data_IF_807205551276
#
_entry.id   IF_807205551276
#
_cell.length_a   1.000
_cell.length_b   1.000
_cell.length_c   1.000
_cell.angle_alpha   90.00
_cell.angle_beta   90.00
_cell.angle_gamma   90.00
#
_symmetry.space_group_name_H-M   'P 1'
#
loop_
_entity.id
_entity.type
_entity.pdbx_description
1 polymer ?
#
# COMPACT_ATOMS: atom_id res chain seq x y z
N UNK A 1 14.60 -7.47 7.03
CA UNK A 1 15.74 -7.07 6.28
C UNK A 1 15.34 -6.74 4.70
N UNK A 2 15.95 -6.10 3.98
CA UNK A 2 15.76 -6.29 2.54
C UNK A 2 16.88 -7.35 2.18
N UNK A 3 16.83 -7.83 1.26
CA UNK A 3 17.76 -8.77 1.19
C UNK A 3 18.42 -8.03 -0.81
N UNK A 4 19.83 -8.04 -0.62
CA UNK A 4 20.40 -7.65 -1.84
C UNK A 4 19.75 -7.55 -3.20
N UNK A 5 19.77 -8.72 -3.48
CA UNK A 5 18.86 -8.84 -5.04
C UNK A 5 17.75 -8.55 -4.80
N UNK A 6 16.67 -8.33 -3.68
CA UNK A 6 15.44 -7.51 -4.16
C UNK A 6 16.08 -5.94 -4.25
N UNK A 7 16.75 -5.01 -3.31
CA UNK A 7 16.92 -4.20 -3.50
C UNK A 7 17.46 -3.76 -4.86
N UNK A 8 18.13 -4.68 -5.72
CA UNK A 8 18.60 -4.55 -7.37
C UNK A 8 17.57 -4.81 -7.87
N UNK A 9 16.58 -5.25 -7.96
CA UNK A 9 15.50 -5.76 -8.51
C UNK A 9 14.43 -4.54 -8.52
N UNK A 10 14.01 -4.09 -7.37
CA UNK A 10 13.16 -2.54 -7.50
C UNK A 10 13.92 -1.37 -7.72
N UNK A 11 15.44 -1.44 -7.98
CA UNK A 11 16.11 -0.25 -8.27
C UNK A 11 16.00 -0.09 -9.69
N UNK A 12 16.14 -1.06 -10.33
CA UNK A 12 16.40 -1.35 -11.60
C UNK A 12 15.21 -1.25 -12.46
N UNK A 13 14.41 -1.84 -11.61
CA UNK A 13 12.95 -1.13 -12.75
C UNK A 13 12.83 0.40 -12.10
N UNK A 14 12.52 1.11 -11.10
CA UNK A 14 12.61 2.31 -11.33
C UNK A 14 13.18 3.31 -11.93
N UNK A 15 14.30 3.03 -11.92
CA UNK A 15 15.53 4.05 -12.74
C UNK A 15 16.00 3.31 -14.18
N UNK A 16 15.11 2.21 -14.56
CA UNK A 16 16.02 1.57 -15.95
C UNK A 16 17.10 0.41 -15.45
N UNK A 17 18.16 -0.15 -16.47
CA UNK A 17 18.95 -1.13 -16.13
C UNK A 17 20.23 -0.70 -15.74
N UNK A 18 20.80 0.55 -14.96
CA UNK A 18 21.74 1.01 -14.42
C UNK A 18 22.21 0.29 -13.88
N UNK A 19 22.87 -0.62 -13.47
CA UNK A 19 23.50 -1.71 -12.61
C UNK A 19 24.08 -0.57 -11.93
N UNK A 20 23.41 -1.30 -9.91
CA UNK A 20 23.86 -0.35 -8.88
C UNK A 20 25.59 -1.30 -8.70
N UNK A 21 26.48 0.03 -8.46
CA UNK A 21 27.91 -0.95 -8.39
C UNK A 21 28.15 -0.87 -6.75
N UNK A 22 28.77 -1.90 -5.90
CA UNK A 22 28.96 -1.83 -4.75
C UNK A 22 30.05 -0.28 -4.44
N UNK A 23 30.70 0.81 -5.11
CA UNK A 23 31.26 1.70 -5.42
C UNK A 23 30.14 2.73 -5.06
N UNK A 24 28.82 2.92 -5.06
CA UNK A 24 28.17 3.50 -4.89
C UNK A 24 27.34 3.48 -2.99
N UNK A 25 27.68 2.47 -2.58
CA UNK A 25 27.77 2.46 -1.12
C UNK A 25 28.40 2.74 0.31
N UNK A 26 28.21 3.76 0.61
CA UNK A 26 29.68 4.29 1.11
C UNK A 26 29.37 3.74 2.89
N UNK A 27 30.51 3.44 3.57
CA UNK A 27 30.32 2.69 5.18
C UNK A 27 31.40 4.09 5.43
N UNK A 28 30.95 3.68 7.01
CA UNK A 28 31.61 4.38 8.01
C UNK A 28 31.75 3.22 9.63
N UNK A 29 32.93 3.07 10.08
CA UNK A 29 32.75 3.04 11.27
C UNK A 29 33.04 3.62 12.00
N UNK A 30 33.08 3.61 13.73
CA UNK A 30 33.39 4.55 14.74
C UNK A 30 33.49 3.37 15.95
N UNK A 31 34.27 3.91 16.81
CA UNK A 31 34.01 2.83 18.27
C UNK A 31 33.85 3.95 19.33
N UNK A 32 32.98 3.43 20.35
CA UNK A 32 32.16 4.06 21.28
C UNK A 32 33.32 4.19 22.40
N UNK A 33 33.00 4.72 23.65
CA UNK A 33 33.56 4.74 24.69
C UNK A 33 34.21 3.82 25.56
N UNK A 34 33.68 2.08 24.87
CA UNK A 34 33.27 1.34 25.12
C UNK A 34 34.23 -0.06 24.14
N UNK A 35 35.11 0.88 23.51
CA UNK A 35 35.61 0.05 22.33
C UNK A 35 34.92 -0.51 21.35
N UNK A 36 33.22 -0.27 21.53
CA UNK A 36 32.49 -1.47 20.32
C UNK A 36 32.89 -0.63 18.90
N UNK A 37 32.55 -1.78 17.83
CA UNK A 37 32.41 -1.13 16.77
C UNK A 37 31.04 -0.94 16.22
N UNK A 38 30.82 0.66 15.75
CA UNK A 38 29.02 0.76 15.34
C UNK A 38 29.68 1.49 13.99
N UNK A 39 28.50 0.97 12.78
CA UNK A 39 28.62 0.83 11.42
C UNK A 39 27.42 2.00 10.92
N UNK A 40 28.12 2.98 10.01
CA UNK A 40 26.67 3.62 9.40
C UNK A 40 26.71 3.51 7.56
N UNK A 41 25.76 3.59 7.56
CA UNK A 41 25.85 3.21 5.42
C UNK A 41 25.01 4.57 5.10
N UNK A 42 25.43 4.77 3.63
CA UNK A 42 24.75 5.15 2.71
C UNK A 42 25.22 5.18 1.25
N UNK A 43 24.13 5.65 0.56
CA UNK A 43 23.97 5.22 -0.83
C UNK A 43 23.97 6.36 -1.41
N UNK A 44 25.09 6.43 -2.19
CA UNK A 44 24.53 7.84 -3.36
C UNK A 44 23.69 6.75 -4.79
N UNK A 45 22.50 7.50 -5.07
CA UNK A 45 22.29 7.52 -6.33
C UNK A 45 22.50 7.59 -7.66
N UNK A 46 23.07 6.78 -8.23
CA UNK A 46 24.17 6.98 -9.75
C UNK A 46 22.82 7.21 -10.50
N UNK A 47 22.03 7.95 -10.55
CA UNK A 47 21.03 8.59 -11.72
C UNK A 47 20.64 9.71 -11.43
N UNK A 48 20.85 10.21 -9.51
CA UNK A 48 19.98 11.72 -9.59
C UNK A 48 21.05 12.23 -8.39
N UNK A 49 21.74 11.27 -7.99
CA UNK A 49 23.03 11.99 -6.86
C UNK A 49 22.64 12.14 -5.93
N UNK A 50 21.28 11.82 -5.55
CA UNK A 50 20.71 11.75 -3.85
C UNK A 50 21.22 10.88 -3.15
N UNK A 51 21.90 11.59 -1.83
CA UNK A 51 22.28 11.00 -0.92
C UNK A 51 21.41 10.09 0.36
N UNK A 52 20.95 8.89 0.32
CA UNK A 52 20.67 8.17 1.13
C UNK A 52 21.39 7.59 2.10
N UNK A 53 20.73 8.16 3.64
CA UNK A 53 21.43 7.79 4.66
C UNK A 53 20.74 6.35 5.48
N UNK A 54 21.36 5.49 6.17
CA UNK A 54 20.41 4.80 7.29
C UNK A 54 19.61 5.47 8.11
N UNK A 55 18.42 4.98 7.93
CA UNK A 55 17.46 5.29 9.16
C UNK A 55 17.09 4.44 10.14
N UNK A 56 16.67 5.23 11.53
CA UNK A 56 16.06 3.97 12.62
C UNK A 56 15.58 2.77 12.05
N UNK A 57 16.30 1.96 12.97
CA UNK A 57 16.28 0.44 13.04
C UNK A 57 16.24 -0.10 13.88
N UNK A 58 16.43 -1.61 13.59
CA UNK A 58 16.88 -2.27 14.74
C UNK A 58 18.11 -2.47 15.61
N UNK A 59 18.12 -1.90 16.72
CA UNK A 59 19.48 -1.46 17.51
C UNK A 59 19.97 -0.22 17.36
N UNK A 60 19.56 0.60 16.18
CA UNK A 60 20.27 1.59 16.37
C UNK A 60 20.28 2.70 17.14
N UNK A 61 21.87 3.29 17.06
CA UNK A 61 21.57 4.35 17.79
C UNK A 61 21.71 5.82 17.48
N UNK A 62 21.34 6.78 17.72
CA UNK A 62 21.42 8.43 17.02
C UNK A 62 22.27 8.65 17.62
N UNK A 63 23.35 9.10 16.26
CA UNK A 63 24.49 10.56 16.92
C UNK A 63 23.89 12.16 16.96
N UNK A 64 24.47 13.33 17.81
CA UNK A 64 23.95 14.31 18.02
C UNK A 64 23.64 14.53 16.44
N UNK A 65 24.44 14.62 15.44
CA UNK A 65 24.60 14.89 14.37
C UNK A 65 23.42 14.10 13.11
N UNK A 66 23.10 13.43 14.08
CA UNK A 66 21.24 12.74 13.34
C UNK A 66 21.71 11.52 12.55
N UNK A 67 22.81 11.07 12.80
CA UNK A 67 23.42 9.92 12.30
C UNK A 67 22.74 8.63 12.93
N UNK A 68 22.35 7.61 12.27
CA UNK A 68 21.99 5.97 12.80
C UNK A 68 23.05 5.21 12.23
N UNK A 69 23.71 4.71 13.54
CA UNK A 69 24.30 3.97 13.76
C UNK A 69 23.90 2.16 14.40
N UNK A 70 24.58 1.55 13.96
CA UNK A 70 24.18 -0.01 14.10
C UNK A 70 25.35 -1.08 14.77
N UNK A 71 25.02 -1.83 15.72
CA UNK A 71 25.88 -2.75 16.03
C UNK A 71 26.63 -3.74 14.51
N UNK A 72 26.32 -3.82 13.64
CA UNK A 72 26.80 -4.82 12.60
C UNK A 72 26.21 -3.67 11.37
N UNK A 73 27.49 -4.01 10.28
CA UNK A 73 27.56 -3.62 8.83
C UNK A 73 26.50 -3.96 8.15
N UNK A 74 25.95 -5.13 8.05
CA UNK A 74 24.86 -6.08 7.58
C UNK A 74 23.69 -5.26 7.58
N UNK A 75 23.31 -4.68 9.12
CA UNK A 75 22.13 -4.05 9.75
C UNK A 75 22.11 -2.76 8.61
N UNK A 76 23.35 -1.99 8.99
CA UNK A 76 23.82 -0.54 8.25
C UNK A 76 23.04 -0.64 6.79
N UNK A 77 23.43 -1.49 6.29
CA UNK A 77 23.20 -1.82 4.52
C UNK A 77 21.96 -1.85 4.77
N UNK A 78 21.12 -3.13 5.52
CA UNK A 78 19.97 -2.95 5.53
C UNK A 78 19.11 -2.22 5.80
N UNK A 79 19.30 -0.95 6.24
CA UNK A 79 18.58 -0.11 6.87
C UNK A 79 18.77 1.11 5.56
N UNK A 80 20.12 0.96 5.15
CA UNK A 80 19.94 2.50 3.42
C UNK A 80 18.86 1.67 2.64
N UNK A 81 19.62 0.34 2.67
CA UNK A 81 18.38 -0.08 1.18
C UNK A 81 16.77 0.20 1.60
N UNK A 82 16.30 -0.05 2.79
CA UNK A 82 14.72 0.53 3.43
C UNK A 82 14.69 1.68 2.96
N UNK A 83 15.35 2.64 3.33
CA UNK A 83 15.24 4.31 2.79
C UNK A 83 15.34 4.55 1.59
N UNK A 84 16.42 3.66 0.83
CA UNK A 84 16.17 3.74 -0.76
C UNK A 84 14.48 3.36 -1.41
N UNK A 85 14.17 2.03 -1.20
CA UNK A 85 13.32 1.27 -1.78
C UNK A 85 11.84 2.25 -0.61
N UNK A 86 12.02 3.24 -0.12
CA UNK A 86 11.23 3.82 0.41
C UNK A 86 10.43 5.30 -0.14
N UNK A 87 11.71 5.62 -0.84
CA UNK A 87 11.80 6.59 -1.12
C UNK A 87 11.40 6.37 -2.97
N UNK A 88 11.38 5.75 -3.66
CA UNK A 88 11.65 5.03 -4.58
C UNK A 88 10.04 4.63 -4.99
N UNK A 89 9.55 4.13 -3.74
CA UNK A 89 7.68 3.65 -3.92
C UNK A 89 7.38 4.92 -4.00
N UNK A 90 7.38 6.03 -3.05
CA UNK A 90 6.72 7.56 -2.75
C UNK A 90 7.13 7.96 -4.04
N UNK A 91 8.25 7.92 -5.27
CA UNK A 91 8.45 8.69 -6.50
C UNK A 91 7.27 7.94 -7.49
N UNK A 92 7.35 6.66 -7.30
CA UNK A 92 6.36 5.96 -8.05
C UNK A 92 4.90 6.36 -8.18
N UNK A 93 4.55 6.41 -7.16
CA UNK A 93 3.11 7.61 -6.73
C UNK A 93 2.81 8.50 -7.61
N UNK A 94 3.86 9.39 -7.84
CA UNK A 94 3.75 10.77 -8.28
C UNK A 94 4.32 11.09 -9.86
N UNK A 95 5.33 9.77 -10.12
CA UNK A 95 5.79 9.69 -11.57
C UNK A 95 4.44 9.04 -12.69
N UNK A 96 3.35 8.93 -11.48
CA UNK A 96 2.01 8.48 -12.71
C UNK A 96 1.35 9.71 -13.44
N UNK A 97 1.66 10.71 -12.37
CA UNK A 97 0.74 12.35 -13.13
C UNK A 97 1.57 12.95 -14.38
N UNK A 98 2.55 12.74 -14.40
CA UNK A 98 3.99 13.42 -14.57
C UNK A 98 4.12 13.01 -16.95
N UNK A 99 3.96 11.66 -16.86
CA UNK A 99 4.23 11.12 -18.10
C UNK A 99 3.04 11.37 -19.07
N UNK A 100 2.12 12.06 -19.39
CA UNK A 100 0.96 12.70 -20.04
C UNK A 100 1.14 13.85 -20.70
N UNK A 101 2.43 15.14 -20.24
CA UNK A 101 1.88 16.37 -20.83
C UNK A 101 2.93 16.52 -21.79
N UNK A 102 3.62 15.62 -22.48
CA UNK A 102 5.03 16.14 -23.23
C UNK A 102 4.80 15.67 -24.35
N UNK A 103 3.62 14.67 -25.19
CA UNK A 103 3.43 14.08 -26.40
C UNK A 103 2.16 14.34 -27.11
N UNK A 104 2.44 16.10 -27.27
CA UNK A 104 1.43 16.94 -27.93
C UNK A 104 1.88 16.17 -29.97
N UNK A 105 1.37 15.13 -29.73
CA UNK A 105 0.83 14.84 -31.58
C UNK A 105 -0.18 15.34 -32.02
N UNK A 106 -0.55 16.43 -32.52
CA UNK A 106 -1.82 17.13 -33.00
C UNK A 106 -3.15 15.74 -33.62
N UNK A 107 -3.78 15.31 -32.99
CA UNK A 107 -4.93 14.08 -33.09
C UNK A 107 -6.02 15.05 -32.23
N UNK A 108 -6.31 15.23 -33.16
CA UNK A 108 -7.87 15.88 -32.84
C UNK A 108 -9.08 15.38 -31.44
N UNK A 109 -8.65 15.52 -30.40
CA UNK A 109 -8.84 14.96 -29.11
C UNK A 109 -10.76 15.38 -29.16
N UNK A 110 -11.38 14.64 -29.92
CA UNK A 110 -12.78 14.73 -29.87
C UNK A 110 -13.11 13.38 -28.83
N UNK A 111 -12.76 13.48 -27.32
CA UNK A 111 -13.60 12.41 -26.14
C UNK A 111 -11.94 12.50 -25.04
N UNK A 112 -11.36 13.31 -24.66
CA UNK A 112 -10.84 13.35 -23.52
C UNK A 112 -11.59 14.05 -22.25
N UNK A 113 -12.78 12.64 -21.86
CA UNK A 113 -13.79 12.97 -21.09
C UNK A 113 -13.14 13.28 -19.90
N UNK A 114 -13.24 14.21 -19.30
CA UNK A 114 -11.85 14.77 -18.14
C UNK A 114 -12.47 13.71 -16.85
N UNK A 115 -11.96 12.52 -16.19
CA UNK A 115 -12.57 11.43 -15.87
C UNK A 115 -12.09 12.05 -14.34
N UNK A 116 -13.43 12.82 -13.83
CA UNK A 116 -13.43 13.94 -12.57
C UNK A 116 -12.81 12.12 -11.42
N UNK A 117 -11.94 13.03 -10.13
CA UNK A 117 -11.63 12.11 -9.36
C UNK A 117 -12.99 11.62 -8.71
N UNK A 118 -13.54 10.77 -8.58
CA UNK A 118 -14.67 10.50 -7.31
C UNK A 118 -14.49 10.41 -6.40
N UNK A 119 -14.62 11.06 -5.80
CA UNK A 119 -14.37 10.90 -4.20
C UNK A 119 -14.50 9.13 -3.54
N UNK A 120 -13.93 8.86 -2.73
CA UNK A 120 -14.30 7.64 -2.01
C UNK A 120 -15.24 7.66 -1.24
N UNK A 121 -15.89 8.89 -0.51
CA UNK A 121 -17.08 9.06 0.17
C UNK A 121 -18.30 8.49 -1.04
N UNK A 122 -18.55 8.90 -2.01
CA UNK A 122 -19.32 8.86 -3.27
C UNK A 122 -19.26 6.97 -3.41
N UNK A 123 -18.00 6.40 -3.75
CA UNK A 123 -18.09 4.96 -3.31
C UNK A 123 -18.45 4.19 -2.67
N UNK A 124 -18.53 4.99 -1.32
CA UNK A 124 -18.95 4.05 -0.51
C UNK A 124 -20.65 4.32 0.02
N UNK A 125 -21.08 5.44 -0.99
CA UNK A 125 -22.15 5.84 -1.09
C UNK A 125 -23.05 4.62 -1.46
N UNK A 126 -22.63 4.39 -3.18
CA UNK A 126 -22.55 3.48 -3.93
C UNK A 126 -22.77 1.89 -3.80
N UNK A 127 -21.46 1.57 -2.35
CA UNK A 127 -21.28 0.16 -2.31
C UNK A 127 -22.93 0.08 -1.10
N UNK A 128 -23.13 0.99 -0.76
CA UNK A 128 -24.05 0.90 0.41
C UNK A 128 -25.65 0.26 -0.38
N UNK A 129 -25.50 0.66 -1.69
CA UNK A 129 -26.52 0.42 -2.39
C UNK A 129 -26.11 -0.91 -3.61
N UNK A 130 -25.47 -1.26 -3.24
CA UNK A 130 -24.79 -2.25 -4.38
C UNK A 130 -25.27 -3.69 -3.93
N UNK A 131 -24.65 -4.77 -4.92
CA UNK A 131 -25.38 -5.69 -4.85
C UNK A 131 -23.80 -6.94 -4.79
N UNK A 132 -23.33 -6.85 -3.74
CA UNK A 132 -21.73 -7.28 -3.62
C UNK A 132 -21.49 -8.43 -4.27
N UNK A 133 -22.66 -9.72 -4.19
CA UNK A 133 -22.62 -10.78 -5.14
C UNK A 133 -21.93 -10.21 -6.22
N UNK A 134 -22.82 -9.08 -7.17
CA UNK A 134 -22.10 -8.76 -8.50
C UNK A 134 -21.04 -8.39 -9.10
N UNK A 135 -20.64 -7.37 -8.02
CA UNK A 135 -19.23 -7.24 -8.19
C UNK A 135 -18.23 -8.48 -7.61
N UNK A 136 -18.83 -8.79 -6.48
CA UNK A 136 -17.05 -10.26 -6.45
C UNK A 136 -17.55 -11.20 -7.82
N UNK A 137 -18.14 -11.69 -8.62
CA UNK A 137 -18.43 -12.36 -9.61
C UNK A 137 -17.77 -11.57 -10.99
N UNK A 138 -17.79 -10.49 -11.23
CA UNK A 138 -17.26 -9.99 -12.00
C UNK A 138 -15.67 -9.24 -11.61
N UNK A 139 -15.41 -10.01 -10.37
CA UNK A 139 -13.78 -10.06 -9.84
C UNK A 139 -13.24 -11.24 -10.65
N UNK A 140 -13.84 -12.20 -9.81
CA UNK A 140 -13.60 -13.96 -9.56
C UNK A 140 -14.88 -14.63 -10.32
N UNK A 141 -15.08 -14.70 -11.99
CA UNK A 141 -15.82 -15.08 -13.05
C UNK A 141 -15.95 -16.53 -12.28
N UNK A 142 -15.12 -17.27 -12.02
CA UNK A 142 -14.67 -18.79 -11.99
C UNK A 142 -16.20 -19.04 -10.48
N UNK A 143 -15.99 -18.26 -9.32
CA UNK A 143 -16.96 -18.29 -8.32
C UNK A 143 -18.43 -17.81 -8.19
N UNK A 144 -19.13 -18.57 -8.53
CA UNK A 144 -20.43 -18.62 -9.12
C UNK A 144 -21.39 -17.79 -7.88
N UNK A 145 -21.05 -18.10 -6.89
CA UNK A 145 -21.61 -17.35 -5.64
C UNK A 145 -21.11 -17.08 -4.36
N UNK A 146 -21.02 -16.06 -3.99
CA UNK A 146 -20.69 -15.58 -2.26
C UNK A 146 -21.67 -15.85 -1.56
N UNK A 147 -21.04 -17.26 -0.82
CA UNK A 147 -21.81 -17.74 0.24
C UNK A 147 -21.74 -16.65 1.31
N UNK A 148 -23.34 -16.88 2.52
CA UNK A 148 -23.68 -15.97 3.38
C UNK A 148 -22.35 -16.44 4.65
N UNK A 149 -21.35 -17.41 4.32
CA UNK A 149 -20.42 -18.09 5.07
C UNK A 149 -19.02 -17.13 4.89
N UNK A 150 -19.09 -16.51 3.62
CA UNK A 150 -17.99 -15.38 3.39
C UNK A 150 -18.01 -14.07 4.41
N UNK A 151 -19.19 -14.20 5.46
CA UNK A 151 -19.35 -12.94 6.48
C UNK A 151 -19.58 -12.94 7.75
N UNK A 152 -18.91 -12.64 8.53
CA UNK A 152 -18.69 -12.79 10.01
C UNK A 152 -19.60 -11.71 10.67
N UNK A 153 -20.48 -11.08 11.47
CA UNK A 153 -21.03 -10.46 12.07
C UNK A 153 -20.64 -10.49 13.71
N UNK A 154 -20.34 -9.27 14.33
CA UNK A 154 -20.24 -9.46 15.38
C UNK A 154 -21.57 -7.93 15.90
N UNK A 155 -21.99 -7.86 17.13
CA UNK A 155 -22.85 -6.83 17.29
C UNK A 155 -22.62 -6.81 18.86
N UNK A 156 -22.45 -5.69 19.42
CA UNK A 156 -22.38 -5.23 20.94
C UNK A 156 -23.29 -4.15 21.04
N UNK A 157 -23.55 -3.84 22.03
CA UNK A 157 -24.23 -2.58 22.99
C UNK A 157 -23.49 -1.78 23.26
N UNK A 158 -23.33 -0.27 23.37
CA UNK A 158 -22.78 0.62 23.84
C UNK A 158 -23.81 1.73 24.44
N UNK A 159 -24.56 1.60 25.73
CA UNK A 159 -24.93 2.85 26.38
C UNK A 159 -25.87 2.60 25.28
N UNK A 160 -26.87 1.76 25.40
CA UNK A 160 -28.63 1.15 24.90
C UNK A 160 -28.50 1.32 23.31
N UNK A 161 -27.16 1.73 22.31
CA UNK A 161 -27.25 1.88 21.21
C UNK A 161 -26.38 0.39 20.83
N UNK A 162 -26.69 -0.60 19.82
CA UNK A 162 -26.07 -1.34 19.00
C UNK A 162 -25.57 -0.92 18.32
N UNK A 163 -24.07 -1.66 17.52
CA UNK A 163 -23.17 -1.17 16.95
C UNK A 163 -22.61 -2.46 16.49
N UNK A 164 -22.15 -2.46 15.38
CA UNK A 164 -21.86 -3.46 14.43
C UNK A 164 -20.67 -3.28 13.59
N UNK A 165 -20.05 -4.87 13.85
CA UNK A 165 -18.61 -4.83 12.90
C UNK A 165 -19.16 -6.11 12.00
N UNK A 166 -18.65 -5.86 10.71
CA UNK A 166 -18.73 -7.25 9.76
C UNK A 166 -17.35 -7.36 9.30
N UNK A 167 -16.82 -8.59 9.35
CA UNK A 167 -15.92 -9.13 8.51
C UNK A 167 -15.68 -10.25 7.43
N UNK A 168 -15.23 -9.89 6.62
CA UNK A 168 -15.21 -10.18 4.67
C UNK A 168 -14.11 -11.52 4.80
N UNK A 169 -14.73 -12.69 4.64
CA UNK A 169 -13.40 -13.71 3.67
C UNK A 169 -14.13 -14.20 2.67
N UNK A 170 -12.80 -13.49 2.24
CA UNK A 170 -13.10 -14.06 0.30
C UNK A 170 -13.14 -15.52 0.21
N UNK A 171 -13.96 -16.41 -0.45
CA UNK A 171 -13.94 -17.68 -0.82
C UNK A 171 -13.08 -17.45 -2.34
N UNK A 172 -12.60 -16.95 -3.04
CA UNK A 172 -11.21 -17.06 -3.65
C UNK A 172 -9.93 -17.18 -3.15
N UNK A 173 -9.56 -16.37 -1.79
CA UNK A 173 -8.74 -15.89 -1.51
C UNK A 173 -8.36 -16.76 -0.21
N UNK A 174 -7.82 -17.88 -0.06
CA UNK A 174 -7.90 -18.65 0.81
C UNK A 174 -6.75 -18.17 2.02
N UNK A 175 -7.98 -17.81 2.89
CA UNK A 175 -7.84 -17.36 4.17
C UNK A 175 -7.49 -16.11 4.66
N UNK A 176 -7.78 -15.09 3.62
CA UNK A 176 -7.67 -13.73 3.72
C UNK A 176 -8.97 -13.09 4.31
N UNK A 177 -8.83 -12.28 5.66
CA UNK A 177 -9.54 -11.77 6.26
C UNK A 177 -9.75 -10.31 5.83
N UNK A 178 -10.81 -9.51 5.76
CA UNK A 178 -10.87 -8.41 5.66
C UNK A 178 -11.46 -7.77 6.50
N UNK A 179 -11.02 -6.76 7.75
CA UNK A 179 -11.73 -6.34 8.20
C UNK A 179 -12.01 -4.95 8.00
N UNK A 180 -13.22 -4.21 8.21
CA UNK A 180 -13.64 -3.09 8.13
C UNK A 180 -12.67 -1.91 9.15
N UNK A 181 -12.21 -0.97 8.45
CA UNK A 181 -11.86 0.26 8.92
C UNK A 181 -11.79 2.05 8.69
N UNK A 182 -11.79 2.52 9.29
CA UNK A 182 -11.95 4.19 9.53
C UNK A 182 -13.63 4.46 8.74
N UNK A 183 -13.52 5.66 7.56
CA UNK A 183 -15.14 6.14 7.22
C UNK A 183 -16.28 6.28 8.02
N UNK A 184 -15.50 6.47 9.53
CA UNK A 184 -16.81 7.06 10.33
C UNK A 184 -17.34 5.80 11.43
N UNK A 185 -16.60 4.51 11.37
CA UNK A 185 -16.96 3.75 12.57
C UNK A 185 -16.11 4.42 13.78
N UNK A 186 -16.73 3.87 14.58
CA UNK A 186 -16.10 3.91 16.41
C UNK A 186 -15.14 2.95 16.19
N UNK A 187 -13.63 3.38 17.03
CA UNK A 187 -12.81 2.15 17.70
C UNK A 187 -12.92 1.79 18.87
N UNK A 188 -13.08 0.44 19.08
CA UNK A 188 -13.52 -0.06 20.43
C UNK A 188 -12.95 -1.21 20.15
N UNK A 189 -12.13 -1.57 21.09
CA UNK A 189 -11.11 -3.16 21.45
C UNK A 189 -10.61 -3.63 20.23
N UNK A 190 -9.68 -2.52 19.97
CA UNK A 190 -9.04 -2.43 18.48
C UNK A 190 -9.73 -2.91 17.17
N UNK A 191 -10.95 -3.22 17.28
CA UNK A 191 -12.08 -3.04 15.94
C UNK A 191 -12.51 -2.11 15.92
N UNK A 192 -13.06 -1.71 14.37
CA UNK A 192 -14.29 -0.46 13.97
C UNK A 192 -15.45 -1.13 14.16
N UNK A 193 -16.41 -1.01 14.63
CA UNK A 193 -17.90 -0.19 15.26
C UNK A 193 -18.48 0.60 14.54
N UNK A 194 -19.92 0.31 13.54
CA UNK A 194 -20.83 1.14 12.45
C UNK A 194 -22.36 1.04 13.21
N UNK A 195 -23.23 1.71 12.92
CA UNK A 195 -24.48 2.33 13.21
C UNK A 195 -25.45 1.14 12.78
N UNK A 196 -24.79 0.61 11.84
CA UNK A 196 -25.38 -0.22 11.02
C UNK A 196 -25.02 -1.62 10.46
N UNK A 197 -25.35 -3.11 10.15
CA UNK A 197 -24.65 -4.08 9.45
C UNK A 197 -24.19 -3.65 8.08
N UNK A 198 -25.06 -2.81 7.27
CA UNK A 198 -24.61 -2.47 5.86
C UNK A 198 -23.85 -1.78 5.85
N UNK A 199 -23.61 -0.67 6.73
CA UNK A 199 -22.50 0.43 6.47
C UNK A 199 -21.54 -0.53 6.88
N UNK A 200 -21.03 -1.44 7.74
CA UNK A 200 -19.49 -2.54 8.36
C UNK A 200 -19.67 -3.20 7.27
N UNK A 201 -20.70 -3.82 6.50
CA UNK A 201 -20.22 -4.99 5.10
C UNK A 201 -19.71 -3.94 4.52
N UNK A 202 -20.06 -2.71 3.98
CA UNK A 202 -20.06 -1.98 2.88
C UNK A 202 -18.33 -1.47 2.60
N UNK A 203 -17.77 -1.50 4.17
CA UNK A 203 -16.64 -0.67 4.75
C UNK A 203 -15.61 -1.91 4.48
N UNK A 204 -15.63 -2.89 4.75
CA UNK A 204 -15.38 -4.49 4.72
C UNK A 204 -15.06 -4.41 3.46
N UNK A 205 -16.13 -4.37 2.66
CA UNK A 205 -16.27 -4.78 1.14
C UNK A 205 -14.79 -3.76 0.27
N UNK A 206 -15.09 -2.65 0.85
CA UNK A 206 -14.23 -1.45 0.08
C UNK A 206 -12.98 -1.47 0.62
N UNK A 207 -12.47 -1.88 1.86
CA UNK A 207 -11.36 -2.80 1.38
C UNK A 207 -10.74 -3.89 0.91
N UNK A 208 -11.70 -4.58 0.96
CA UNK A 208 -11.29 -5.86 -0.11
C UNK A 208 -10.98 -5.00 -1.44
N UNK A 209 -11.61 -4.70 -2.23
CA UNK A 209 -11.67 -3.80 -3.40
C UNK A 209 -10.54 -3.22 -3.44
N UNK A 210 -9.95 -2.13 -2.45
CA UNK A 210 -8.62 -1.30 -2.55
C UNK A 210 -7.65 -2.42 -2.30
N UNK A 211 -7.69 -3.54 -1.88
CA UNK A 211 -6.57 -4.61 -1.69
C UNK A 211 -6.53 -5.39 -3.70
N UNK A 212 -7.87 -5.84 -3.59
CA UNK A 212 -7.86 -6.40 -5.05
C UNK A 212 -7.11 -4.85 -6.59
N UNK A 213 -7.51 -3.74 -6.23
CA UNK A 213 -6.84 -2.82 -6.99
C UNK A 213 -5.45 -2.79 -6.93
N UNK A 214 -4.61 -3.21 -5.11
CA UNK A 214 -3.31 -2.36 -5.35
C UNK A 214 -2.82 -4.17 -5.98
N UNK A 215 -3.74 -5.22 -6.11
CA UNK A 215 -2.75 -6.66 -6.52
C UNK A 215 -2.86 -6.43 -7.93
N UNK A 216 -3.61 -5.46 -8.49
CA UNK A 216 -4.16 -4.98 -10.47
C UNK A 216 -5.16 -6.45 -10.40
N UNK A 217 -6.13 -6.47 -9.61
CA UNK A 217 -6.72 -8.12 -10.43
C UNK A 217 -8.18 -6.90 -10.53
N UNK A 218 -8.18 -5.81 -10.39
CA UNK A 218 -9.13 -4.79 -10.90
C UNK A 218 -8.73 -3.86 -11.48
N UNK A 219 -9.20 -2.60 -12.17
CA UNK A 219 -8.68 -1.80 -12.37
C UNK A 219 -8.10 -0.68 -12.06
N UNK A 220 -9.40 -0.28 -10.74
CA UNK A 220 -9.82 0.84 -9.93
C UNK A 220 -10.98 0.26 -9.44
N UNK A 221 -11.46 0.81 -8.45
CA UNK A 221 -12.21 0.25 -7.66
C UNK A 221 -13.44 0.61 -8.10
N UNK A 222 -13.74 1.23 -8.98
CA UNK A 222 -14.76 1.51 -10.13
C UNK A 222 -15.30 0.28 -10.82
N UNK A 223 -14.21 -0.74 -11.52
CA UNK A 223 -14.02 -0.82 -12.66
C UNK A 223 -13.37 -2.29 -12.66
N UNK A 224 -13.74 -3.27 -13.17
CA UNK A 224 -13.38 -4.30 -13.60
C UNK A 224 -11.99 -4.58 -14.78
N UNK A 225 -11.15 -5.02 -14.69
CA UNK A 225 -9.68 -5.09 -16.05
C UNK A 225 -10.02 -4.89 -16.95
N UNK A 226 -11.68 -5.83 -17.46
CA UNK A 226 -12.37 -5.56 -18.98
C UNK A 226 -12.98 -3.86 -19.12
N UNK A 227 -13.06 -2.85 -17.96
CA UNK A 227 -13.61 -2.24 -18.00
C UNK A 227 -14.81 -1.67 -17.55
N UNK A 228 -15.74 -2.85 -17.09
CA UNK A 228 -17.07 -2.90 -16.61
C UNK A 228 -17.06 -2.80 -15.51
N UNK A 229 -18.32 -1.64 -15.15
CA UNK A 229 -18.21 -1.26 -13.82
C UNK A 229 -18.67 -2.06 -12.83
N UNK A 230 -18.10 -2.25 -11.41
CA UNK A 230 -18.74 -3.21 -10.52
C UNK A 230 -19.81 -3.01 -10.10
N UNK A 231 -20.21 -2.02 -9.95
CA UNK A 231 -21.20 -1.35 -8.77
C UNK A 231 -22.43 -1.21 -9.73
N UNK A 232 -22.43 -1.56 -10.63
CA UNK A 232 -23.52 -1.11 -11.36
C UNK A 232 -24.59 -2.65 -11.60
#
# INVERSE_FOLDING_TARGET
QIDPDDFIRFYSKAFGLKPIKNRDFYQKQCLNSAGERWFTSAFKCPNDNTIYYAEKGYKSHRSPQGIYWYPEQKIADSATRSVVVAALRSKEGSFDRRKRKDLDCDVPDASREKRKKTDNKDLLVALKKANFQNAYVKIFPEQQILRKSAWKFQTIDIDGTKIHNATFMSPAEKNIIYHPEGHGGILSDGKYWYEDERTAKSVAFFIFLSKMAKMGKIADLHYSLDGRPLLS
#
